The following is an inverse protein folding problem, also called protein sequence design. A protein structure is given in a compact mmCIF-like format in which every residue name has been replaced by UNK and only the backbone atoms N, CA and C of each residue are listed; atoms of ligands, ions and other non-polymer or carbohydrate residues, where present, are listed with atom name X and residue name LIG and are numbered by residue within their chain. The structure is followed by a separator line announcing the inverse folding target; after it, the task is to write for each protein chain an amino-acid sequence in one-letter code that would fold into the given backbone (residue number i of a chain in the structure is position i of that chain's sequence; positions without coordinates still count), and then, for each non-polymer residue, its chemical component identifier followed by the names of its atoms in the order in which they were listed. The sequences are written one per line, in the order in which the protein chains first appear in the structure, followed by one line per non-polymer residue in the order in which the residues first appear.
data_IF_986099502893
#
_entry.id   IF_986099502893
#
_cell.length_a   1.000
_cell.length_b   1.000
_cell.length_c   1.000
_cell.angle_alpha   90.00
_cell.angle_beta   90.00
_cell.angle_gamma   90.00
#
_symmetry.space_group_name_H-M   'P 1'
#
loop_
_entity.id
_entity.type
_entity.pdbx_description
1 polymer ?
#
# COMPACT_ATOMS: atom_id res chain seq x y z
N UNK A 1 -43.93 -11.93 19.22
CA UNK A 1 -42.57 -12.61 17.99
C UNK A 1 -42.26 -11.93 17.15
N UNK A 2 -42.72 -10.65 16.33
CA UNK A 2 -42.55 -10.16 15.30
C UNK A 2 -41.26 -9.22 15.14
N UNK A 3 -41.27 -8.62 17.24
CA UNK A 3 -40.41 -7.65 16.88
C UNK A 3 -39.04 -8.06 17.09
N UNK A 4 -39.09 -9.20 18.08
CA UNK A 4 -37.71 -10.19 18.39
C UNK A 4 -37.28 -10.07 17.28
N UNK A 5 -37.55 -10.94 15.95
CA UNK A 5 -37.13 -11.35 14.42
C UNK A 5 -36.36 -9.99 14.14
N UNK A 6 -37.12 -9.33 14.38
CA UNK A 6 -36.99 -7.77 13.29
C UNK A 6 -35.55 -7.41 14.28
N UNK A 7 -35.67 -7.39 15.53
CA UNK A 7 -34.04 -6.76 16.29
C UNK A 7 -33.39 -8.00 15.83
N UNK A 8 -33.31 -9.33 16.25
CA UNK A 8 -32.21 -10.39 15.25
C UNK A 8 -31.77 -10.24 13.79
N UNK A 9 -32.39 -9.50 13.16
CA UNK A 9 -32.04 -9.22 11.82
C UNK A 9 -30.98 -7.97 11.50
N UNK A 10 -31.93 -6.97 12.52
CA UNK A 10 -31.03 -5.93 12.41
C UNK A 10 -29.48 -5.88 12.95
N UNK A 11 -29.42 -6.75 13.93
CA UNK A 11 -28.24 -7.16 14.49
C UNK A 11 -27.40 -7.68 13.24
N UNK A 12 -27.98 -8.95 12.88
CA UNK A 12 -26.90 -9.13 12.04
C UNK A 12 -26.74 -8.60 10.67
N UNK A 13 -27.47 -8.01 10.11
CA UNK A 13 -26.96 -6.76 9.22
C UNK A 13 -25.72 -5.93 9.90
N UNK A 14 -26.11 -5.80 10.94
CA UNK A 14 -25.14 -4.78 11.19
C UNK A 14 -23.79 -5.07 11.33
N UNK A 15 -23.37 -6.66 11.98
CA UNK A 15 -22.67 -7.69 12.37
C UNK A 15 -22.19 -7.72 11.22
N UNK A 16 -22.70 -8.03 9.68
CA UNK A 16 -22.41 -8.14 8.51
C UNK A 16 -21.72 -7.07 7.79
N UNK A 17 -22.81 -5.80 8.00
CA UNK A 17 -22.04 -4.91 7.51
C UNK A 17 -20.33 -4.26 8.28
N UNK A 18 -20.26 -4.41 9.30
CA UNK A 18 -19.10 -4.22 10.21
C UNK A 18 -17.88 -5.14 9.74
N UNK A 19 -18.24 -6.29 9.46
CA UNK A 19 -17.38 -7.62 8.65
C UNK A 19 -17.10 -6.92 7.45
N UNK A 20 -18.00 -6.52 6.40
CA UNK A 20 -17.74 -6.21 5.02
C UNK A 20 -17.09 -4.97 5.12
N UNK A 21 -17.69 -4.11 5.59
CA UNK A 21 -16.92 -2.69 5.44
C UNK A 21 -15.25 -3.03 6.03
N UNK A 22 -14.90 -3.97 6.99
CA UNK A 22 -13.77 -4.11 7.69
C UNK A 22 -13.32 -4.85 6.18
N UNK A 23 -13.50 -5.64 5.31
CA UNK A 23 -13.14 -6.12 4.35
C UNK A 23 -13.03 -5.47 3.04
N UNK A 24 -13.00 -4.00 2.89
CA UNK A 24 -12.33 -3.40 1.58
C UNK A 24 -11.06 -3.53 1.23
N UNK A 25 -11.21 -4.44 0.45
CA UNK A 25 -9.18 -4.13 -0.50
C UNK A 25 -9.70 -3.12 -1.02
N UNK A 26 -9.39 -1.67 -0.66
CA UNK A 26 -8.70 -0.30 -0.96
C UNK A 26 -7.49 -0.16 -1.86
N UNK A 27 -7.54 -0.77 -3.05
CA UNK A 27 -6.24 -0.03 -4.04
C UNK A 27 -5.90 -1.67 -4.52
N UNK A 28 -5.83 -1.84 -5.90
CA UNK A 28 -5.39 -0.99 -7.10
C UNK A 28 -6.49 -1.56 -8.11
N UNK A 29 -6.85 -0.68 -8.59
CA UNK A 29 -6.97 -0.72 -9.87
C UNK A 29 -6.14 -0.21 -10.88
N UNK A 30 -5.74 -0.28 -11.65
CA UNK A 30 -4.58 0.04 -12.86
C UNK A 30 -4.78 2.10 -13.02
N UNK A 31 -3.10 2.00 -12.26
CA UNK A 31 -3.38 3.73 -12.26
C UNK A 31 -1.35 3.60 -12.17
N UNK A 32 -0.79 4.25 -13.49
CA UNK A 32 0.29 4.21 -13.29
C UNK A 32 1.10 5.34 -11.98
N UNK A 33 1.08 4.34 -11.20
CA UNK A 33 1.18 4.97 -9.39
C UNK A 33 3.02 5.33 -10.22
N UNK A 34 3.02 6.97 -10.50
CA UNK A 34 4.41 7.74 -10.38
C UNK A 34 5.38 7.29 -8.75
N UNK A 35 5.85 6.90 -8.83
CA UNK A 35 7.12 6.69 -8.02
C UNK A 35 8.68 7.49 -7.86
N UNK A 36 9.19 7.88 -7.39
CA UNK A 36 10.18 8.32 -7.35
C UNK A 36 11.34 7.67 -6.32
N UNK A 37 12.75 7.66 -6.98
CA UNK A 37 13.92 6.34 -6.34
C UNK A 37 14.28 7.77 -5.71
N UNK A 38 14.35 6.82 -4.57
CA UNK A 38 14.99 7.66 -3.55
C UNK A 38 16.67 7.57 -3.27
N UNK A 39 17.05 7.22 -4.05
CA UNK A 39 18.81 7.58 -4.20
C UNK A 39 18.58 8.89 -5.51
N UNK A 40 18.46 8.55 -6.60
CA UNK A 40 18.49 9.53 -7.58
C UNK A 40 17.39 10.70 -8.02
N UNK A 41 16.18 10.54 -7.04
CA UNK A 41 15.13 11.66 -7.54
C UNK A 41 14.41 11.28 -9.10
N UNK A 42 14.85 10.31 -9.42
CA UNK A 42 14.02 10.08 -10.68
C UNK A 42 12.82 10.10 -10.42
N UNK A 43 11.65 10.18 -10.91
CA UNK A 43 10.23 9.93 -11.16
C UNK A 43 9.73 8.75 -12.23
N UNK A 44 9.21 7.64 -12.01
CA UNK A 44 8.55 6.89 -13.29
C UNK A 44 7.25 6.05 -12.79
N UNK A 45 6.83 5.88 -13.42
CA UNK A 45 6.03 4.20 -13.52
C UNK A 45 6.72 3.35 -12.38
N UNK A 46 5.30 3.03 -11.62
CA UNK A 46 5.98 1.66 -10.68
C UNK A 46 6.00 0.53 -11.58
N UNK A 47 5.84 0.24 -12.74
CA UNK A 47 6.03 -0.87 -13.64
C UNK A 47 7.31 -0.31 -14.40
N UNK A 48 7.74 0.62 -14.35
CA UNK A 48 9.01 0.68 -15.05
C UNK A 48 10.80 0.48 -14.03
N UNK A 49 9.74 -0.02 -12.86
CA UNK A 49 11.12 0.25 -11.71
C UNK A 49 11.75 -1.05 -12.20
N UNK A 50 13.23 -0.87 -11.77
CA UNK A 50 13.92 -1.17 -12.24
C UNK A 50 14.27 -3.24 -11.19
N UNK A 51 13.85 -2.42 -9.88
CA UNK A 51 13.69 -3.31 -8.81
C UNK A 51 13.09 -2.33 -7.49
N UNK A 52 12.61 -3.25 -6.41
CA UNK A 52 12.02 -3.08 -5.12
C UNK A 52 12.75 -3.22 -3.94
N UNK A 53 12.25 -3.11 -2.93
CA UNK A 53 12.90 -3.36 -1.65
C UNK A 53 12.03 -2.82 -0.60
N UNK A 54 11.31 -3.48 0.31
CA UNK A 54 10.79 -3.42 1.18
C UNK A 54 11.54 -2.92 2.24
N UNK A 55 11.37 -1.79 2.90
CA UNK A 55 12.00 -1.60 4.61
C UNK A 55 11.00 -0.90 5.34
N UNK A 56 10.99 -1.20 6.55
CA UNK A 56 10.34 -0.41 7.68
C UNK A 56 8.49 -0.44 7.18
N UNK A 57 8.21 -1.62 6.53
CA UNK A 57 7.04 -1.60 5.94
C UNK A 57 6.64 -0.57 4.74
N UNK A 58 7.11 -0.15 4.13
CA UNK A 58 7.34 0.81 3.21
C UNK A 58 7.79 -0.47 1.55
N UNK A 59 7.38 -0.17 0.73
CA UNK A 59 7.71 -0.33 -0.81
C UNK A 59 8.89 0.58 -1.16
N UNK A 60 10.44 0.34 -1.29
CA UNK A 60 10.49 1.38 -2.20
C UNK A 60 11.19 1.18 -3.51
N UNK A 61 11.04 2.09 -4.63
CA UNK A 61 11.25 1.46 -5.85
C UNK A 61 12.43 2.08 -6.78
N UNK A 62 13.44 1.54 -6.98
CA UNK A 62 14.84 2.21 -7.58
C UNK A 62 14.63 1.90 -9.14
N UNK A 63 15.61 3.32 -10.18
CA UNK A 63 15.10 3.17 -11.49
C UNK A 63 16.67 2.56 -11.92
N UNK A 64 17.17 1.86 -11.57
CA UNK A 64 18.68 1.64 -11.86
C UNK A 64 19.31 0.28 -10.98
N UNK A 65 20.19 -0.59 -11.35
CA UNK A 65 20.51 -1.79 -10.84
C UNK A 65 22.04 -1.01 -9.37
N UNK A 66 22.46 0.27 -9.75
CA UNK A 66 22.84 0.63 -8.48
C UNK A 66 22.48 1.12 -7.20
N UNK A 67 21.10 1.33 -7.72
CA UNK A 67 20.34 2.02 -6.70
C UNK A 67 20.05 1.41 -5.72
N UNK A 68 19.62 0.27 -5.43
CA UNK A 68 19.30 -0.95 -4.33
C UNK A 68 20.89 -1.10 -3.24
N UNK A 69 21.67 -1.29 -4.04
CA UNK A 69 23.10 -0.94 -3.38
C UNK A 69 22.97 0.02 -2.45
N UNK A 70 22.89 1.46 -3.12
CA UNK A 70 23.35 2.39 -2.66
C UNK A 70 22.53 2.43 -1.17
N UNK A 71 21.33 2.36 -1.61
CA UNK A 71 19.89 2.19 -0.53
C UNK A 71 19.99 1.15 0.51
N UNK A 72 20.54 0.16 0.40
CA UNK A 72 20.88 -0.57 1.63
C UNK A 72 21.94 -0.42 2.18
N UNK A 73 23.49 0.49 2.09
CA UNK A 73 24.19 0.88 2.52
C UNK A 73 23.70 1.56 3.61
N UNK A 74 22.93 2.53 3.58
CA UNK A 74 22.38 3.54 4.49
C UNK A 74 20.72 4.16 4.25
N UNK A 75 19.53 3.24 4.24
CA UNK A 75 18.56 3.64 3.66
C UNK A 75 17.80 5.32 4.89
N UNK A 76 18.67 5.46 5.88
CA UNK A 76 17.99 6.28 6.60
C UNK A 76 18.20 7.36 6.15
N UNK A 77 19.41 7.84 5.39
CA UNK A 77 20.20 8.74 4.62
C UNK A 77 18.94 8.86 3.45
N UNK A 78 18.07 8.08 2.38
CA UNK A 78 17.37 8.17 1.55
C UNK A 78 16.05 8.32 1.77
N UNK A 79 15.34 7.55 2.59
CA UNK A 79 14.19 7.61 3.56
C UNK A 79 13.55 9.00 3.86
N UNK A 80 14.68 10.14 4.39
CA UNK A 80 13.98 10.86 5.49
C UNK A 80 13.92 12.10 4.17
N UNK A 81 13.91 12.07 3.02
CA UNK A 81 13.19 13.10 1.76
C UNK A 81 12.01 12.90 1.45
N UNK A 82 11.41 11.96 1.70
CA UNK A 82 10.20 11.48 1.27
C UNK A 82 8.83 11.45 2.51
#
# INVERSE_FOLDING_TARGET
MKNIIIGLVVVLVILAAWWYFGVRPSRQMMGDDVVECPVMGTKMNKSEAYSSTEYKGKTYYFCCAACPGAFRQNPEKYINKQ
#
